data_IF_404937484010
#
_entry.id   IF_404937484010
#
_cell.length_a   1.000
_cell.length_b   1.000
_cell.length_c   1.000
_cell.angle_alpha   90.00
_cell.angle_beta   90.00
_cell.angle_gamma   90.00
#
_symmetry.space_group_name_H-M   'P 1'
#
loop_
_entity.id
_entity.type
_entity.pdbx_description
1 polymer ?
#
# COMPACT_ATOMS: atom_id res chain seq x y z
N UNK A 1 -7.17 17.77 3.92
CA UNK A 1 -5.77 17.95 3.36
C UNK A 1 -4.83 18.99 3.97
N UNK A 2 -3.59 18.85 3.92
CA UNK A 2 -2.36 19.05 4.83
C UNK A 2 -1.44 20.11 3.67
N UNK A 3 -0.20 20.99 4.69
CA UNK A 3 0.57 21.42 3.43
C UNK A 3 1.84 20.65 3.72
N UNK A 4 1.67 20.75 2.20
CA UNK A 4 2.51 19.76 1.79
C UNK A 4 4.06 20.26 1.98
N UNK A 5 4.99 19.12 2.48
CA UNK A 5 6.40 19.57 3.11
C UNK A 5 7.09 18.62 1.92
N UNK A 6 8.35 19.35 1.59
CA UNK A 6 9.27 18.45 0.98
C UNK A 6 10.01 17.48 2.11
N UNK A 7 10.25 15.95 1.27
CA UNK A 7 11.13 15.59 2.57
C UNK A 7 12.50 16.18 2.75
N UNK A 8 13.13 15.46 4.14
CA UNK A 8 13.91 16.11 4.09
C UNK A 8 15.29 16.17 3.06
N UNK A 9 16.12 16.77 3.44
CA UNK A 9 16.86 17.16 1.74
C UNK A 9 18.12 15.97 1.44
N UNK A 10 18.37 15.49 2.86
CA UNK A 10 19.65 13.85 3.17
C UNK A 10 18.55 12.81 2.24
N UNK A 11 17.32 13.20 2.29
CA UNK A 11 16.48 11.67 1.17
C UNK A 11 16.71 12.16 -0.13
N UNK A 12 16.49 13.67 -0.50
CA UNK A 12 16.08 13.92 -1.84
C UNK A 12 17.73 13.66 -2.46
N UNK A 13 18.92 14.50 -1.79
CA UNK A 13 19.89 15.26 -2.43
C UNK A 13 20.52 13.80 -3.87
N UNK A 14 20.47 13.08 -3.32
CA UNK A 14 20.91 11.98 -4.34
C UNK A 14 20.49 11.84 -5.37
N UNK A 15 19.12 11.65 -5.52
CA UNK A 15 18.05 11.78 -6.47
C UNK A 15 18.51 13.02 -7.48
N UNK A 16 18.31 14.21 -6.56
CA UNK A 16 18.62 15.63 -7.06
C UNK A 16 19.72 15.71 -8.10
N UNK A 17 20.76 15.08 -7.18
CA UNK A 17 22.25 15.24 -7.98
C UNK A 17 22.03 14.01 -9.40
N UNK A 18 21.74 13.37 -9.41
CA UNK A 18 21.83 12.25 -10.60
C UNK A 18 20.68 12.79 -11.43
N UNK A 19 19.46 13.00 -11.08
CA UNK A 19 18.52 13.94 -12.39
C UNK A 19 19.20 15.25 -13.02
N UNK A 20 20.34 16.11 -12.42
CA UNK A 20 20.89 16.77 -12.66
C UNK A 20 21.87 16.45 -13.66
N UNK A 21 22.32 15.75 -13.33
CA UNK A 21 23.74 14.87 -14.63
C UNK A 21 22.59 14.32 -16.01
N UNK A 22 21.63 13.50 -15.64
CA UNK A 22 20.59 13.02 -16.45
C UNK A 22 20.36 14.11 -17.47
N UNK A 23 20.10 15.22 -16.69
CA UNK A 23 19.35 16.46 -17.55
C UNK A 23 20.81 16.97 -18.51
N UNK A 24 21.55 16.92 -17.68
CA UNK A 24 23.00 17.70 -18.64
C UNK A 24 22.98 16.64 -20.32
N UNK A 25 22.70 15.31 -19.94
CA UNK A 25 22.55 14.42 -20.95
C UNK A 25 21.55 14.85 -21.91
N UNK A 26 21.21 15.48 -21.47
CA UNK A 26 19.72 15.79 -22.59
C UNK A 26 18.49 14.49 -22.45
N UNK A 27 18.85 13.82 -21.41
CA UNK A 27 17.76 12.33 -21.29
C UNK A 27 16.55 12.18 -20.33
N UNK A 28 16.70 13.70 -20.04
CA UNK A 28 15.15 13.38 -18.84
C UNK A 28 13.97 12.74 -19.19
N UNK A 29 13.33 12.58 -20.53
CA UNK A 29 12.52 11.51 -20.63
C UNK A 29 13.00 9.79 -20.51
N UNK A 30 14.23 9.82 -20.42
CA UNK A 30 14.96 8.19 -20.10
C UNK A 30 13.95 8.08 -18.62
N UNK A 31 14.53 9.24 -17.83
CA UNK A 31 14.19 9.31 -16.27
C UNK A 31 12.21 8.96 -15.79
N UNK A 32 11.54 9.34 -16.95
CA UNK A 32 10.39 9.21 -16.52
C UNK A 32 9.89 7.91 -16.94
N UNK A 33 10.99 7.18 -17.78
CA UNK A 33 10.91 5.49 -18.61
C UNK A 33 11.60 4.70 -17.58
N UNK A 34 12.43 4.88 -17.11
CA UNK A 34 13.26 4.11 -15.92
C UNK A 34 13.54 2.79 -16.79
N UNK A 35 13.68 2.36 -18.15
CA UNK A 35 13.79 1.44 -18.23
C UNK A 35 15.03 0.23 -18.16
N UNK A 36 16.36 1.39 -18.91
CA UNK A 36 17.63 1.23 -18.31
C UNK A 36 17.88 1.87 -16.82
N UNK A 37 18.63 0.90 -15.82
CA UNK A 37 19.19 0.55 -14.62
C UNK A 37 19.29 2.35 -14.23
N UNK A 38 20.34 3.06 -15.07
CA UNK A 38 21.17 4.22 -15.14
C UNK A 38 19.97 5.78 -14.72
N UNK A 39 18.84 5.37 -15.25
CA UNK A 39 17.61 5.97 -15.08
C UNK A 39 16.42 5.95 -14.22
N UNK A 40 16.65 4.89 -13.82
CA UNK A 40 15.02 4.05 -13.05
C UNK A 40 15.68 5.12 -11.60
N UNK A 41 14.59 5.72 -11.17
CA UNK A 41 14.33 6.38 -9.69
C UNK A 41 13.12 5.32 -9.59
N UNK A 42 13.55 5.12 -8.31
CA UNK A 42 12.48 4.40 -7.02
C UNK A 42 13.06 4.13 -5.75
N UNK A 43 12.39 3.74 -4.49
CA UNK A 43 12.69 3.89 -3.47
C UNK A 43 12.24 1.85 -3.17
N UNK A 44 12.84 1.60 -2.00
CA UNK A 44 12.60 -0.15 -1.55
C UNK A 44 11.08 -0.43 -1.12
N UNK A 45 10.24 0.45 -1.40
CA UNK A 45 9.08 0.07 -1.27
C UNK A 45 8.20 0.99 -2.73
N UNK A 46 9.39 1.02 -3.41
CA UNK A 46 8.06 1.25 -4.96
C UNK A 46 7.75 -0.37 -5.42
N UNK A 47 6.68 0.03 -5.89
CA UNK A 47 5.62 -1.19 -6.35
C UNK A 47 6.51 -1.64 -7.87
N UNK A 48 6.71 -0.73 -8.71
CA UNK A 48 7.48 -1.02 -9.54
C UNK A 48 8.96 -1.37 -9.51
N UNK A 49 9.65 -2.50 -9.56
CA UNK A 49 11.14 -2.78 -9.92
C UNK A 49 11.66 -2.69 -11.13
N UNK A 50 11.13 -2.68 -12.58
CA UNK A 50 11.74 -2.97 -13.39
C UNK A 50 11.60 -1.31 -14.20
N UNK A 51 10.95 -0.20 -13.97
CA UNK A 51 10.88 0.91 -14.37
C UNK A 51 10.58 2.25 -13.40
N UNK A 52 10.72 3.22 -13.54
CA UNK A 52 10.72 4.40 -12.63
C UNK A 52 9.07 4.38 -12.20
N UNK A 53 9.37 4.67 -10.69
CA UNK A 53 8.08 5.20 -9.70
C UNK A 53 7.84 6.85 -10.11
N UNK A 54 7.07 7.19 -10.73
CA UNK A 54 6.74 8.83 -10.81
C UNK A 54 6.46 9.31 -9.85
N UNK A 55 5.74 8.79 -8.57
CA UNK A 55 5.81 9.26 -7.40
C UNK A 55 6.64 9.20 -6.64
N UNK A 56 7.86 8.74 -6.54
CA UNK A 56 9.28 9.42 -6.21
C UNK A 56 9.81 10.06 -6.96
N UNK A 57 9.70 10.10 -8.24
CA UNK A 57 9.95 10.79 -9.02
C UNK A 57 9.55 12.24 -8.86
N UNK A 58 8.27 12.59 -8.55
CA UNK A 58 7.48 13.66 -8.08
C UNK A 58 7.98 14.20 -7.06
N UNK A 59 8.06 13.28 -6.25
CA UNK A 59 8.35 13.66 -4.60
C UNK A 59 9.76 14.02 -4.29
N UNK A 60 10.89 13.39 -4.93
CA UNK A 60 12.14 13.38 -4.73
C UNK A 60 13.08 14.38 -5.88
N UNK A 61 12.48 14.47 -6.93
CA UNK A 61 13.51 15.17 -8.07
C UNK A 61 12.49 16.32 -8.30
N UNK A 62 11.38 16.18 -8.64
CA UNK A 62 10.94 17.48 -9.50
C UNK A 62 10.32 18.19 -8.69
N UNK A 63 10.18 17.96 -7.52
CA UNK A 63 9.42 19.33 -6.52
C UNK A 63 10.61 19.72 -5.85
N UNK A 64 11.25 18.71 -5.32
CA UNK A 64 12.66 19.40 -5.03
C UNK A 64 13.25 20.41 -5.73
N UNK A 65 13.67 20.20 -7.12
CA UNK A 65 14.27 20.73 -8.04
C UNK A 65 13.78 22.53 -8.17
N UNK A 66 11.95 22.41 -8.34
CA UNK A 66 11.17 23.35 -8.56
C UNK A 66 11.54 24.27 -7.63
N UNK A 67 11.95 23.93 -6.27
CA UNK A 67 11.58 24.66 -4.73
C UNK A 67 13.17 25.18 -4.86
N UNK A 68 14.38 24.19 -5.50
CA UNK A 68 15.63 24.80 -5.37
C UNK A 68 16.09 25.97 -6.46
N UNK A 69 14.84 26.21 -7.30
CA UNK A 69 14.48 27.64 -8.36
C UNK A 69 14.82 26.87 -10.01
N UNK A 70 14.76 25.50 -9.79
CA UNK A 70 14.91 25.66 -11.29
C UNK A 70 12.80 25.35 -11.68
N UNK A 71 12.26 26.55 -11.97
CA UNK A 71 10.98 26.77 -12.14
C UNK A 71 10.90 26.13 -13.55
N UNK A 72 11.94 25.72 -14.37
CA UNK A 72 11.36 25.35 -16.20
C UNK A 72 11.18 24.07 -16.00
N UNK A 73 11.43 24.15 -15.11
CA UNK A 73 11.27 21.69 -14.91
C UNK A 73 9.72 21.15 -15.08
N UNK A 74 8.90 22.12 -14.83
CA UNK A 74 7.29 22.02 -14.46
C UNK A 74 6.72 22.59 -16.14
N UNK A 75 7.54 23.11 -17.07
CA UNK A 75 7.28 23.04 -18.40
C UNK A 75 8.22 21.64 -19.09
N UNK A 76 9.09 21.63 -18.76
CA UNK A 76 9.78 19.89 -19.07
C UNK A 76 9.06 19.14 -19.31
N UNK A 77 8.77 18.79 -17.72
CA UNK A 77 7.64 17.74 -17.55
C UNK A 77 6.32 17.42 -18.78
N UNK A 78 5.73 19.17 -18.65
CA UNK A 78 4.35 18.78 -19.52
C UNK A 78 5.11 18.72 -20.98
N UNK A 79 6.03 19.02 -21.19
CA UNK A 79 6.64 18.78 -23.04
C UNK A 79 6.68 17.02 -22.96
N UNK A 80 7.59 16.47 -21.73
CA UNK A 80 7.74 15.10 -22.28
C UNK A 80 6.79 14.01 -21.84
N UNK A 81 5.99 14.44 -20.96
CA UNK A 81 4.60 13.78 -20.98
C UNK A 81 3.99 13.85 -22.18
N UNK A 82 3.49 15.31 -22.59
CA UNK A 82 3.04 15.28 -23.86
C UNK A 82 3.68 14.57 -25.22
N UNK A 83 4.84 14.26 -25.48
CA UNK A 83 5.57 13.17 -26.52
C UNK A 83 4.61 12.26 -25.84
N UNK A 84 4.94 11.83 -24.71
CA UNK A 84 4.56 10.19 -24.33
C UNK A 84 3.28 10.15 -24.68
N UNK A 85 2.23 10.99 -24.52
CA UNK A 85 1.11 10.97 -24.61
C UNK A 85 0.29 10.83 -26.36
N UNK A 86 1.33 10.94 -27.06
CA UNK A 86 1.27 11.34 -28.27
C UNK A 86 1.73 9.85 -29.46
N UNK A 87 2.18 9.44 -27.89
CA UNK A 87 2.77 7.91 -28.58
C UNK A 87 2.21 6.85 -28.69
N UNK A 88 2.66 5.92 -29.62
CA UNK A 88 1.72 4.15 -29.33
C UNK A 88 2.92 3.40 -28.31
N UNK A 89 3.34 3.90 -27.77
CA UNK A 89 3.89 3.40 -26.91
C UNK A 89 3.95 2.95 -25.71
N UNK A 90 3.37 1.68 -25.30
CA UNK A 90 2.05 1.26 -24.18
C UNK A 90 2.72 1.69 -22.88
N UNK A 91 4.15 1.72 -22.96
CA UNK A 91 5.09 2.17 -21.69
C UNK A 91 5.13 3.57 -21.01
N UNK A 92 5.26 4.12 -22.55
CA UNK A 92 5.28 5.73 -22.50
C UNK A 92 3.63 5.91 -22.00
N UNK A 93 2.61 5.49 -22.74
CA UNK A 93 0.87 5.72 -22.04
C UNK A 93 0.91 5.44 -20.55
N UNK A 94 1.72 4.45 -20.11
CA UNK A 94 1.39 4.41 -18.76
C UNK A 94 1.82 5.13 -17.49
N UNK A 95 3.21 6.00 -18.18
CA UNK A 95 4.10 6.52 -17.47
C UNK A 95 3.17 7.84 -17.41
N UNK A 96 2.49 8.14 -18.39
CA UNK A 96 1.65 9.41 -18.60
C UNK A 96 0.30 9.23 -17.64
N UNK A 97 0.05 8.46 -17.33
CA UNK A 97 -1.60 7.89 -16.77
C UNK A 97 -1.10 7.49 -15.29
N UNK A 98 -0.10 7.06 -14.82
CA UNK A 98 0.84 7.10 -13.81
C UNK A 98 0.89 8.92 -12.89
N UNK A 99 1.53 9.58 -13.71
CA UNK A 99 1.82 10.97 -13.64
C UNK A 99 0.77 11.86 -12.99
N UNK A 100 -0.38 11.81 -14.23
CA UNK A 100 -2.10 12.06 -13.77
C UNK A 100 -2.55 11.79 -12.73
N UNK A 101 -2.58 10.32 -12.34
CA UNK A 101 -2.94 10.02 -10.89
C UNK A 101 -1.96 10.32 -9.57
N UNK A 102 -1.04 10.12 -9.98
CA UNK A 102 0.05 10.91 -8.61
C UNK A 102 -0.59 12.01 -8.28
N UNK A 103 0.06 12.94 -9.64
CA UNK A 103 -0.33 14.58 -8.91
C UNK A 103 -1.73 14.84 -9.03
N UNK A 104 -2.84 13.95 -9.08
CA UNK A 104 -4.42 13.71 -8.95
C UNK A 104 -4.40 13.59 -6.88
N UNK A 105 -3.67 12.34 -6.91
CA UNK A 105 -3.18 12.19 -5.63
C UNK A 105 -2.88 13.19 -4.62
N UNK A 106 -1.72 14.16 -5.03
CA UNK A 106 -0.74 15.03 -4.20
C UNK A 106 -2.26 16.05 -4.46
N UNK A 107 -2.60 16.49 -4.90
CA UNK A 107 -3.55 18.08 -5.30
C UNK A 107 -4.91 17.85 -3.92
N UNK A 108 -4.85 16.10 -4.27
CA UNK A 108 -6.27 15.81 -3.24
C UNK A 108 -6.23 16.18 -1.96
N UNK A 109 -4.90 15.36 -1.27
CA UNK A 109 -4.42 15.31 -0.30
C UNK A 109 -3.80 16.74 0.20
N UNK A 110 -2.95 17.72 0.00
CA UNK A 110 -1.96 18.37 0.19
C UNK A 110 -2.53 19.97 -0.66
N UNK A 111 -2.13 20.87 0.44
CA UNK A 111 -2.06 22.43 -0.12
C UNK A 111 -0.71 22.80 -0.59
N UNK A 112 -0.45 23.62 -1.26
CA UNK A 112 0.75 24.63 -0.96
C UNK A 112 1.81 23.38 -2.12
N UNK A 113 1.66 22.46 -3.07
CA UNK A 113 1.92 21.79 -3.83
C UNK A 113 3.13 22.46 -4.83
N UNK A 114 4.60 22.39 -4.94
CA UNK A 114 5.47 22.92 -5.74
C UNK A 114 4.76 23.64 -7.02
N UNK A 115 4.09 22.77 -8.03
CA UNK A 115 3.49 22.35 -9.11
C UNK A 115 2.55 21.80 -9.20
N UNK A 116 1.90 22.12 -10.62
CA UNK A 116 0.69 20.99 -11.31
C UNK A 116 1.02 21.65 -12.52
N UNK A 117 0.87 20.53 -13.56
CA UNK A 117 1.06 20.51 -14.79
C UNK A 117 -1.35 20.59 -15.19
N UNK A 118 -1.23 21.37 -16.26
CA UNK A 118 -2.76 20.79 -17.01
C UNK A 118 -2.68 19.50 -17.88
N UNK A 119 -3.49 19.15 -17.78
CA UNK A 119 -3.40 17.56 -18.15
C UNK A 119 -5.20 17.16 -19.22
N UNK A 120 -5.30 18.24 -19.53
CA UNK A 120 -7.07 18.31 -20.30
C UNK A 120 -6.28 17.57 -21.64
N UNK A 121 -4.97 18.00 -22.10
CA UNK A 121 -4.47 17.95 -23.37
C UNK A 121 -4.17 16.58 -23.16
N UNK A 122 -3.31 16.40 -22.42
CA UNK A 122 -2.44 14.57 -21.80
C UNK A 122 -3.80 13.75 -22.11
N UNK A 123 -4.84 13.58 -21.25
CA UNK A 123 -6.32 12.48 -21.35
C UNK A 123 -6.78 12.77 -22.99
N UNK A 124 -6.77 13.92 -23.36
CA UNK A 124 -7.04 13.54 -24.99
C UNK A 124 -6.11 13.12 -25.88
N UNK A 125 -4.88 12.53 -25.55
CA UNK A 125 -4.30 12.07 -26.36
C UNK A 125 -3.86 11.06 -26.31
N UNK A 126 -3.79 10.72 -24.52
CA UNK A 126 -4.22 9.36 -24.15
C UNK A 126 -5.51 8.19 -24.54
N UNK A 127 -5.93 8.88 -24.66
CA UNK A 127 -7.85 8.46 -25.76
C UNK A 127 -6.80 7.71 -27.02
N UNK A 128 -6.72 9.05 -27.81
CA UNK A 128 -6.71 8.97 -29.11
C UNK A 128 -5.63 8.04 -29.17
N UNK A 129 -4.20 7.90 -28.40
CA UNK A 129 -3.10 6.93 -28.59
C UNK A 129 -3.48 5.82 -28.55
N UNK A 130 -4.17 5.34 -27.56
CA UNK A 130 -4.50 3.92 -27.11
C UNK A 130 -5.94 3.28 -27.87
N UNK A 131 -6.25 3.94 -29.03
CA UNK A 131 -7.07 3.23 -30.22
C UNK A 131 -6.18 2.96 -31.15
N UNK A 132 -4.98 3.48 -31.03
CA UNK A 132 -4.28 3.35 -31.91
C UNK A 132 -3.03 2.04 -31.85
N UNK A 133 -3.24 1.47 -30.49
CA UNK A 133 -2.20 0.75 -29.98
C UNK A 133 -2.80 -0.43 -30.91
N UNK A 134 -1.04 -1.49 -31.23
CA UNK A 134 -1.49 -2.51 -31.72
C UNK A 134 -2.06 -3.51 -30.90
N UNK A 135 -2.61 -4.61 -31.46
CA UNK A 135 -2.87 -6.33 -30.92
C UNK A 135 -2.29 -6.64 -29.76
N UNK A 136 -0.52 -6.48 -30.37
CA UNK A 136 0.26 -7.32 -29.56
C UNK A 136 0.30 -6.07 -27.82
N UNK A 137 0.25 -4.98 -27.81
CA UNK A 137 0.53 -3.75 -27.05
C UNK A 137 -1.33 -4.69 -26.09
N UNK A 138 -1.97 -4.73 -26.96
CA UNK A 138 -3.74 -4.85 -26.43
C UNK A 138 -3.63 -6.36 -25.82
N UNK A 139 -2.64 -7.16 -25.98
CA UNK A 139 -2.59 -8.45 -24.96
C UNK A 139 -1.73 -8.69 -23.93
N UNK A 140 -1.37 -7.31 -23.13
CA UNK A 140 -0.26 -7.55 -22.02
C UNK A 140 -1.07 -6.79 -20.41
N UNK A 141 -0.61 -7.42 -19.68
CA UNK A 141 -1.21 -6.79 -18.39
C UNK A 141 -1.11 -5.01 -18.11
N UNK A 142 -0.10 -4.51 -18.96
CA UNK A 142 0.11 -2.86 -18.77
C UNK A 142 -1.25 -2.38 -19.72
N UNK A 143 -1.99 -2.72 -20.29
CA UNK A 143 -2.66 -2.50 -20.94
C UNK A 143 -3.94 -2.58 -20.53
N UNK A 144 -4.51 -4.22 -20.01
CA UNK A 144 -5.23 -4.05 -18.90
C UNK A 144 -4.97 -2.81 -17.47
N UNK A 145 -3.85 -2.91 -16.93
CA UNK A 145 -3.91 -1.64 -16.54
C UNK A 145 -4.63 0.31 -17.47
N UNK A 146 -4.14 0.01 -18.33
CA UNK A 146 -4.72 1.39 -18.61
C UNK A 146 -5.66 1.05 -19.20
N UNK A 147 -6.37 0.35 -19.60
CA UNK A 147 -7.67 0.36 -19.32
C UNK A 147 -8.83 0.79 -18.19
N UNK A 148 -8.08 0.26 -17.31
CA UNK A 148 -8.97 0.39 -15.64
C UNK A 148 -8.31 1.58 -15.44
N UNK A 149 -7.32 2.48 -15.66
CA UNK A 149 -7.42 3.72 -15.26
C UNK A 149 -8.05 4.60 -16.27
N UNK A 150 -8.62 4.42 -17.31
CA UNK A 150 -9.45 4.96 -18.15
C UNK A 150 -11.12 4.59 -17.78
N UNK A 151 -11.07 3.43 -16.76
CA UNK A 151 -12.86 2.71 -16.50
C UNK A 151 -12.96 3.54 -14.91
N UNK A 152 -11.70 3.83 -13.92
CA UNK A 152 -11.93 4.61 -13.08
C UNK A 152 -12.04 5.76 -12.91
N UNK A 153 -11.47 6.43 -13.78
CA UNK A 153 -11.19 8.09 -13.69
C UNK A 153 -12.36 8.83 -14.34
N UNK A 154 -13.07 9.00 -14.15
CA UNK A 154 -14.08 10.14 -14.59
C UNK A 154 -13.88 11.20 -15.64
N UNK A 155 -12.10 11.70 -15.31
CA UNK A 155 -11.99 12.54 -16.55
C UNK A 155 -11.69 12.21 -18.23
N UNK A 156 -11.62 10.97 -18.14
CA UNK A 156 -11.31 10.48 -19.33
C UNK A 156 -12.64 10.39 -20.01
N UNK A 157 -13.75 10.01 -19.51
CA UNK A 157 -15.04 9.51 -20.05
C UNK A 157 -15.88 11.26 -20.36
N UNK A 158 -15.65 12.01 -18.80
CA UNK A 158 -15.98 13.61 -19.62
C UNK A 158 -15.58 14.06 -20.98
N UNK A 159 -14.07 13.82 -21.37
CA UNK A 159 -12.79 13.72 -22.29
C UNK A 159 -13.60 13.40 -23.36
N UNK A 160 -14.14 12.54 -23.71
CA UNK A 160 -14.43 11.48 -24.82
C UNK A 160 -15.30 9.86 -24.33
N UNK A 161 -16.32 9.83 -24.33
CA UNK A 161 -16.71 9.06 -23.57
C UNK A 161 -17.66 8.10 -24.70
N UNK A 162 -17.55 8.45 -25.47
CA UNK A 162 -17.85 7.48 -27.11
C UNK A 162 -16.43 6.68 -27.10
N UNK A 163 -15.41 7.38 -27.54
CA UNK A 163 -14.36 6.91 -27.57
C UNK A 163 -13.50 5.52 -26.48
N UNK A 164 -13.76 6.67 -25.19
CA UNK A 164 -13.70 5.66 -24.26
C UNK A 164 -14.33 4.13 -24.18
N UNK A 165 -15.73 4.33 -24.03
CA UNK A 165 -16.47 2.85 -24.02
C UNK A 165 -16.19 2.04 -25.45
N UNK A 166 -15.58 2.08 -26.43
CA UNK A 166 -15.26 1.78 -27.63
C UNK A 166 -13.88 0.88 -27.03
N UNK A 167 -13.14 1.54 -26.69
CA UNK A 167 -11.75 0.89 -26.29
C UNK A 167 -11.78 -0.12 -24.88
N UNK A 168 -12.97 -0.04 -23.96
CA UNK A 168 -13.02 -0.45 -22.78
C UNK A 168 -13.77 -1.80 -23.28
N UNK A 169 -14.96 -1.46 -24.52
CA UNK A 169 -15.49 -2.71 -25.07
C UNK A 169 -14.87 -3.74 -25.27
N UNK A 170 -14.14 -2.93 -26.26
CA UNK A 170 -13.31 -3.77 -27.05
C UNK A 170 -12.24 -4.48 -25.95
N UNK A 171 -11.73 -4.07 -25.14
CA UNK A 171 -10.76 -4.15 -24.26
C UNK A 171 -11.58 -6.28 -23.40
N UNK A 172 -13.03 -5.68 -23.01
CA UNK A 172 -13.74 -6.39 -22.79
C UNK A 172 -14.10 -7.82 -23.27
N UNK A 173 -14.32 -7.49 -24.15
CA UNK A 173 -14.76 -8.34 -25.49
C UNK A 173 -13.34 -10.19 -26.26
N UNK A 174 -12.21 -8.86 -26.31
CA UNK A 174 -10.97 -9.15 -27.50
C UNK A 174 -9.67 -9.68 -26.56
N UNK A 175 -9.96 -8.99 -25.01
CA UNK A 175 -8.57 -9.21 -24.70
C UNK A 175 -8.62 -9.52 -23.00
N UNK A 176 -9.40 -9.21 -22.38
CA UNK A 176 -10.00 -9.46 -21.30
C UNK A 176 -10.27 -11.15 -20.80
N UNK A 177 -8.89 -11.45 -20.54
CA UNK A 177 -9.37 -12.77 -20.38
C UNK A 177 -9.10 -12.74 -18.99
N UNK A 178 -10.25 -12.72 -18.44
CA UNK A 178 -9.78 -13.10 -16.57
C UNK A 178 -9.09 -14.37 -16.56
N UNK A 179 -8.86 -14.42 -15.37
CA UNK A 179 -7.66 -15.53 -15.20
C UNK A 179 -9.24 -16.93 -14.50
N UNK A 180 -9.04 -17.56 -15.62
CA UNK A 180 -9.94 -18.82 -15.48
C UNK A 180 -9.81 -19.34 -14.29
N UNK A 181 -11.57 -18.93 -13.43
CA UNK A 181 -11.62 -19.44 -12.19
C UNK A 181 -11.89 -20.89 -12.02
N UNK A 182 -10.74 -21.13 -11.78
CA UNK A 182 -10.57 -22.68 -11.22
C UNK A 182 -11.58 -22.40 -9.77
N UNK A 183 -12.59 -23.03 -9.99
CA UNK A 183 -13.80 -22.32 -8.72
C UNK A 183 -13.12 -23.04 -7.06
N UNK A 184 -12.74 -22.11 -7.13
CA UNK A 184 -12.01 -22.27 -5.66
C UNK A 184 -12.08 -21.12 -4.60
N UNK A 185 -13.57 -20.94 -4.29
CA UNK A 185 -13.76 -19.97 -3.49
C UNK A 185 -12.16 -19.02 -2.47
N UNK A 186 -11.77 -18.42 -3.12
CA UNK A 186 -10.98 -17.37 -2.28
C UNK A 186 -11.69 -16.97 -1.07
N UNK A 187 -11.88 -17.32 -0.18
CA UNK A 187 -12.40 -16.67 1.13
C UNK A 187 -10.97 -16.04 1.56
N UNK A 188 -11.27 -14.53 1.22
CA UNK A 188 -10.45 -13.51 2.08
C UNK A 188 -10.45 -13.55 3.42
N UNK A 189 -9.34 -14.64 3.66
CA UNK A 189 -9.00 -14.46 4.75
C UNK A 189 -8.08 -13.37 5.85
N UNK A 190 -8.96 -12.86 6.44
CA UNK A 190 -9.25 -11.91 7.37
C UNK A 190 -8.70 -11.84 8.92
N UNK A 191 -8.18 -11.25 9.70
CA UNK A 191 -8.06 -11.55 10.79
C UNK A 191 -9.20 -10.76 11.60
N UNK A 192 -9.97 -12.12 12.17
CA UNK A 192 -11.08 -12.13 13.37
C UNK A 192 -10.75 -12.16 14.54
N UNK A 193 -10.09 -10.95 15.16
CA UNK A 193 -10.08 -11.60 16.82
C UNK A 193 -10.63 -10.09 17.10
N UNK A 194 -11.90 -10.50 17.85
CA UNK A 194 -12.59 -9.36 18.54
C UNK A 194 -11.34 -9.18 20.29
N UNK A 195 -10.95 -8.17 20.53
CA UNK A 195 -10.41 -6.99 21.19
C UNK A 195 -10.45 -6.50 22.46
N UNK A 196 -11.97 -6.69 22.38
CA UNK A 196 -12.91 -5.73 23.22
C UNK A 196 -13.30 -6.47 24.22
N UNK A 197 -13.67 -7.75 24.19
CA UNK A 197 -14.10 -8.77 25.05
C UNK A 197 -13.50 -9.89 25.55
N UNK A 198 -13.73 -10.37 26.58
CA UNK A 198 -12.97 -11.88 27.55
C UNK A 198 -13.74 -12.96 27.27
N UNK A 199 -13.26 -13.69 26.36
CA UNK A 199 -14.08 -14.80 25.53
C UNK A 199 -14.18 -15.91 26.73
N UNK A 200 -13.14 -16.47 27.76
CA UNK A 200 -14.17 -16.59 29.08
C UNK A 200 -13.02 -16.61 29.90
N UNK A 201 -13.64 -17.36 31.14
CA UNK A 201 -12.95 -16.72 32.45
C UNK A 201 -13.31 -17.85 33.43
N UNK A 202 -12.23 -18.30 34.40
CA UNK A 202 -12.89 -19.52 35.67
C UNK A 202 -11.83 -19.68 36.70
N UNK A 203 -11.68 -20.71 37.45
CA UNK A 203 -11.02 -20.63 38.88
C UNK A 203 -10.81 -21.73 38.47
N UNK A 204 -9.46 -22.44 38.42
CA UNK A 204 -8.72 -23.82 38.23
C UNK A 204 -7.91 -23.31 39.32
N UNK A 205 -8.08 -24.32 40.43
CA UNK A 205 -7.86 -24.74 41.67
C UNK A 205 -7.20 -23.96 42.62
N UNK A 206 -6.28 -23.08 42.14
CA UNK A 206 -5.29 -22.06 43.22
C UNK A 206 -5.11 -20.46 42.27
N UNK A 207 -5.89 -20.72 41.16
CA UNK A 207 -5.48 -19.43 40.38
C UNK A 207 -6.86 -18.96 39.67
N UNK A 208 -7.00 -17.64 39.08
CA UNK A 208 -7.86 -16.89 38.03
C UNK A 208 -7.32 -17.27 37.00
N UNK A 209 -8.09 -18.05 35.92
CA UNK A 209 -7.84 -17.87 34.87
C UNK A 209 -8.49 -17.55 33.87
N UNK A 210 -7.89 -16.62 32.85
CA UNK A 210 -8.68 -16.04 31.34
C UNK A 210 -8.03 -16.86 30.33
N UNK A 211 -9.16 -17.17 29.54
CA UNK A 211 -9.02 -18.13 28.68
C UNK A 211 -9.00 -16.87 27.38
N UNK A 212 -7.98 -16.92 26.22
CA UNK A 212 -7.95 -16.21 24.74
C UNK A 212 -8.08 -17.34 24.03
N UNK A 213 -9.02 -17.31 23.16
CA UNK A 213 -8.58 -17.86 22.03
C UNK A 213 -8.66 -17.16 20.26
N UNK A 214 -7.13 -18.10 19.91
CA UNK A 214 -6.95 -17.34 18.35
C UNK A 214 -7.07 -18.36 17.23
N UNK A 215 -8.33 -18.24 16.60
CA UNK A 215 -8.34 -19.16 16.01
C UNK A 215 -8.15 -18.86 14.30
N UNK A 216 -7.38 -17.64 13.71
CA UNK A 216 -6.87 -17.22 12.92
C UNK A 216 -5.39 -17.84 12.18
N UNK A 217 -5.48 -18.21 11.19
CA UNK A 217 -4.41 -19.01 10.38
C UNK A 217 -3.25 -17.74 10.37
N UNK A 218 -1.99 -18.30 10.65
CA UNK A 218 -0.96 -17.15 10.57
C UNK A 218 -0.09 -17.47 9.13
N UNK A 219 -0.86 -16.37 8.29
CA UNK A 219 -0.26 -15.87 7.18
C UNK A 219 0.63 -14.89 6.96
N UNK A 220 1.61 -15.13 6.07
CA UNK A 220 2.87 -13.67 6.20
C UNK A 220 2.28 -12.64 5.56
N UNK A 221 1.42 -12.09 4.71
CA UNK A 221 0.68 -11.26 4.22
C UNK A 221 -0.19 -10.73 5.09
N UNK A 222 -0.87 -11.01 6.30
CA UNK A 222 -1.66 -10.51 7.26
C UNK A 222 -0.65 -10.44 8.73
N UNK A 223 0.45 -11.04 8.53
CA UNK A 223 1.16 -11.40 10.26
C UNK A 223 1.31 -10.16 11.18
N UNK A 224 1.37 -8.82 10.46
CA UNK A 224 1.47 -7.44 11.31
C UNK A 224 0.20 -7.46 11.70
N UNK A 225 -1.17 -7.32 10.95
CA UNK A 225 -2.36 -6.93 11.24
C UNK A 225 -2.84 -8.06 12.59
N UNK A 226 -2.27 -9.40 12.31
CA UNK A 226 -2.68 -10.18 13.30
C UNK A 226 -2.01 -9.94 14.49
N UNK A 227 -0.83 -9.60 14.58
CA UNK A 227 -0.35 -9.52 15.58
C UNK A 227 -0.53 -8.15 16.34
N UNK A 228 -0.97 -7.44 15.83
CA UNK A 228 -1.20 -6.16 15.97
C UNK A 228 -2.83 -6.39 17.17
N UNK A 229 -3.45 -6.92 16.42
CA UNK A 229 -5.18 -7.47 17.19
C UNK A 229 -4.26 -8.23 18.49
N UNK A 230 -3.59 -9.15 18.60
CA UNK A 230 -3.48 -10.02 19.62
C UNK A 230 -2.72 -9.33 20.58
N UNK A 231 -1.85 -8.17 20.12
CA UNK A 231 -1.37 -7.37 21.23
C UNK A 231 -2.90 -6.28 21.90
N UNK A 232 -3.64 -5.90 21.04
CA UNK A 232 -4.66 -5.01 21.55
C UNK A 232 -5.40 -5.88 22.71
N UNK A 233 -5.70 -6.96 22.23
CA UNK A 233 -6.75 -8.07 23.01
C UNK A 233 -5.81 -7.91 24.60
N UNK A 234 -4.89 -8.94 24.82
CA UNK A 234 -3.46 -9.02 25.52
C UNK A 234 -3.91 -8.09 26.71
N UNK A 235 -3.67 -6.99 25.66
CA UNK A 235 -3.74 -5.48 26.90
C UNK A 235 -5.06 -5.23 27.32
N UNK A 236 -6.19 -5.39 26.24
CA UNK A 236 -7.77 -6.01 27.51
C UNK A 236 -7.98 -6.64 28.58
N UNK A 237 -6.90 -7.74 28.21
CA UNK A 237 -6.93 -9.16 29.12
C UNK A 237 -6.17 -8.83 30.37
N UNK A 238 -5.15 -7.72 30.28
CA UNK A 238 -4.12 -7.30 31.05
C UNK A 238 -4.96 -5.91 32.17
N UNK A 239 -5.44 -5.43 31.46
CA UNK A 239 -6.31 -4.26 31.86
C UNK A 239 -7.46 -4.71 32.60
N UNK A 240 -8.63 -5.49 32.04
CA UNK A 240 -9.62 -6.18 33.04
C UNK A 240 -9.12 -6.72 34.00
N UNK A 241 -7.51 -7.39 34.27
CA UNK A 241 -7.09 -8.11 35.49
C UNK A 241 -6.79 -6.67 36.35
N UNK A 242 -5.95 -5.60 35.89
CA UNK A 242 -5.32 -4.90 36.46
C UNK A 242 -6.55 -3.83 36.65
N UNK A 243 -7.45 -3.36 36.47
CA UNK A 243 -8.82 -2.83 36.99
C UNK A 243 -9.75 -3.64 38.22
N UNK A 244 -9.12 -4.74 38.33
CA UNK A 244 -9.93 -5.66 39.12
C UNK A 244 -11.61 -6.27 38.67
N UNK A 245 -12.05 -6.08 37.11
CA UNK A 245 -12.90 -6.07 36.78
C UNK A 245 -14.10 -7.98 37.39
N UNK A 246 -12.86 -8.51 37.53
CA UNK A 246 -13.84 -9.95 38.15
C UNK A 246 -14.12 -10.00 39.59
N UNK A 247 -13.67 -9.21 40.21
CA UNK A 247 -13.80 -9.32 41.72
C UNK A 247 -14.94 -9.08 42.39
N UNK A 248 -16.29 -8.92 41.55
CA UNK A 248 -17.61 -9.28 41.86
C UNK A 248 -18.31 -10.49 41.75
N UNK A 249 -17.22 -10.99 40.88
CA UNK A 249 -18.08 -12.52 40.97
C UNK A 249 -17.08 -13.29 41.05
N UNK A 250 -16.01 -13.21 41.44
CA UNK A 250 -15.19 -14.36 41.87
C UNK A 250 -14.40 -14.18 42.76
N UNK A 251 -14.36 -12.63 43.57
CA UNK A 251 -13.59 -11.86 44.45
C UNK A 251 -11.48 -11.63 43.84
N UNK A 252 -11.07 -11.26 45.08
CA UNK A 252 -9.53 -11.36 45.01
C UNK A 252 -8.56 -11.77 45.91
N UNK A 253 -9.18 -13.37 46.05
CA UNK A 253 -7.91 -14.16 46.62
C UNK A 253 -7.22 -15.27 45.75
N UNK A 254 -6.40 -14.58 44.89
CA UNK A 254 -5.95 -15.09 44.12
C UNK A 254 -4.11 -14.84 44.14
N UNK A 255 -3.33 -15.71 44.18
CA UNK A 255 -1.78 -15.74 44.63
C UNK A 255 -1.29 -15.37 42.79
N UNK A 256 -2.03 -15.76 42.00
CA UNK A 256 -1.90 -15.66 40.71
C UNK A 256 -3.39 -15.51 39.92
N UNK A 257 -2.70 -14.73 38.11
CA UNK A 257 -4.07 -14.94 37.29
C UNK A 257 -3.03 -15.34 36.02
N UNK A 258 -3.66 -16.25 35.65
CA UNK A 258 -3.23 -16.93 34.04
C UNK A 258 -3.88 -16.15 32.88
N UNK A 259 -3.55 -15.82 32.39
CA UNK A 259 -3.88 -15.79 30.71
C UNK A 259 -3.27 -16.83 30.04
N UNK A 260 -4.03 -17.91 29.59
CA UNK A 260 -4.28 -18.92 28.88
C UNK A 260 -4.64 -18.48 27.62
N UNK A 261 -4.00 -18.86 26.37
CA UNK A 261 -3.59 -18.42 25.34
C UNK A 261 -4.02 -20.28 24.59
N UNK A 262 -4.87 -20.17 23.52
CA UNK A 262 -5.45 -21.02 22.90
C UNK A 262 -4.86 -20.97 20.83
N UNK A 263 -4.51 -21.65 20.36
CA UNK A 263 -4.31 -21.33 18.91
C UNK A 263 -5.34 -22.75 18.04
N UNK A 264 -6.35 -22.23 17.05
CA UNK A 264 -6.19 -23.17 16.38
C UNK A 264 -5.43 -23.41 15.17
N UNK A 265 -4.60 -22.75 15.07
CA UNK A 265 -3.20 -22.82 14.36
C UNK A 265 -1.82 -21.95 14.61
N UNK A 266 -0.75 -22.88 14.49
CA UNK A 266 0.58 -22.72 14.86
C UNK A 266 0.75 -21.42 14.50
N UNK A 267 1.40 -20.64 15.79
CA UNK A 267 2.00 -19.36 15.27
C UNK A 267 3.21 -19.45 14.55
N UNK A 268 3.91 -18.25 13.86
CA UNK A 268 4.84 -17.88 13.47
C UNK A 268 5.57 -17.92 14.25
N UNK A 269 7.75 -17.22 14.00
CA UNK A 269 8.31 -17.20 14.59
C UNK A 269 8.28 -16.34 15.63
N UNK A 270 7.60 -15.05 14.40
CA UNK A 270 7.64 -13.76 15.34
C UNK A 270 6.29 -13.78 16.12
N UNK A 271 5.33 -14.51 15.86
CA UNK A 271 4.22 -15.02 17.13
C UNK A 271 4.83 -15.36 18.20
N UNK A 272 5.47 -16.41 18.00
CA UNK A 272 6.33 -16.73 19.23
C UNK A 272 7.09 -16.13 19.77
N UNK A 273 8.13 -15.00 19.43
CA UNK A 273 8.97 -13.74 20.03
C UNK A 273 8.11 -13.17 20.98
N UNK A 274 6.78 -12.75 19.83
CA UNK A 274 6.22 -11.87 20.52
C UNK A 274 5.62 -12.10 22.16
N UNK A 275 4.96 -13.56 22.19
CA UNK A 275 4.07 -14.04 23.55
C UNK A 275 5.22 -14.05 24.24
N UNK A 276 6.50 -14.13 23.99
CA UNK A 276 8.02 -14.87 24.66
C UNK A 276 8.23 -13.47 25.63
N UNK A 277 8.10 -12.52 24.83
CA UNK A 277 7.77 -10.63 25.03
C UNK A 277 7.57 -10.09 26.00
N UNK A 278 5.85 -10.70 25.43
CA UNK A 278 4.78 -10.38 26.77
C UNK A 278 4.84 -11.49 27.82
N UNK A 279 5.06 -12.62 28.10
CA UNK A 279 5.43 -13.06 29.43
C UNK A 279 6.87 -12.66 29.62
N UNK A 280 7.73 -11.92 29.45
CA UNK A 280 8.34 -11.10 30.35
C UNK A 280 8.30 -10.54 30.45
N UNK A 281 7.59 -8.89 30.18
CA UNK A 281 6.60 -8.16 30.56
C UNK A 281 5.71 -8.25 31.95
N UNK A 282 5.25 -9.60 32.10
CA UNK A 282 4.24 -10.13 33.09
C UNK A 282 5.11 -10.81 34.29
N UNK A 283 6.55 -10.76 34.09
CA UNK A 283 7.38 -11.19 34.94
C UNK A 283 7.26 -10.88 36.57
N UNK A 284 7.46 -9.30 36.71
CA UNK A 284 7.24 -9.15 38.06
C UNK A 284 6.08 -8.64 38.70
N UNK A 285 4.66 -8.81 38.00
CA UNK A 285 3.70 -9.18 38.09
C UNK A 285 3.00 -10.51 38.74
N UNK A 286 2.15 -10.44 39.54
CA UNK A 286 1.00 -11.73 39.70
C UNK A 286 0.97 -12.56 38.50
N UNK A 287 0.94 -11.93 36.89
CA UNK A 287 0.09 -12.47 36.25
C UNK A 287 1.03 -13.20 35.06
N UNK A 288 0.88 -14.41 34.44
CA UNK A 288 1.39 -15.02 33.98
C UNK A 288 0.66 -15.76 32.18
N UNK A 289 1.68 -15.22 31.52
CA UNK A 289 1.37 -16.40 30.18
C UNK A 289 1.15 -17.55 30.02
N UNK A 290 0.25 -18.91 30.15
CA UNK A 290 0.21 -19.96 29.39
C UNK A 290 0.00 -20.01 28.52
N UNK A 291 0.40 -20.42 27.19
CA UNK A 291 0.47 -20.89 26.27
C UNK A 291 0.39 -22.50 25.37
N UNK A 292 -0.93 -22.61 24.93
CA UNK A 292 -1.31 -24.05 24.21
C UNK A 292 -1.47 -24.12 22.80
N UNK A 293 -0.30 -24.69 22.28
CA UNK A 293 -0.63 -24.72 20.83
C UNK A 293 -0.60 -26.26 20.40
N UNK A 294 -1.78 -25.83 18.76
CA UNK A 294 -1.94 -27.34 18.38
C UNK A 294 -1.19 -28.51 18.46
N UNK A 295 -1.98 -29.33 18.22
CA UNK A 295 -1.25 -30.89 18.31
C UNK A 295 -0.91 -31.42 16.63
#
# INVERSE_FOLDING_TARGET
MQTYKLKNKENYQNFVKDYREIMKEGKEAEVFLGTEARYRFRQRDSYELDSTDIGVLIEYCLYPLYVEGDRDIARRTFEILKDFSLSNDLMKLKKVTQYISNQKWFVTNYYDIPFVIETDELVRNIIESTSHLSDDQKRTYTYEGLCNVLERNPEYRQCDEEKVEKILKEFKEKYYNPPNVVETIKTVEKIELDVTSIDAMGVADDHLELLLIDENKWIESLEEEHLLKLQEKLNNYIYFLESKQYVERYGDNFDKKVIHITFQYSPSDNGLAFLAAVQKVLQPTDMSLKVELPE
#
